data_IF_388853271124
#
_entry.id   IF_388853271124
#
_cell.length_a   1.000
_cell.length_b   1.000
_cell.length_c   1.000
_cell.angle_alpha   90.00
_cell.angle_beta   90.00
_cell.angle_gamma   90.00
#
_symmetry.space_group_name_H-M   'P 1'
#
loop_
_entity.id
_entity.type
_entity.pdbx_description
1 polymer ?
#
# COMPACT_ATOMS: atom_id res chain seq x y z
N UNK A 1 54.50 -65.98 -11.97
CA UNK A 1 53.87 -66.02 -13.53
C UNK A 1 53.00 -64.83 -13.47
N UNK A 2 53.35 -64.10 -14.92
CA UNK A 2 52.67 -62.26 -15.11
C UNK A 2 51.45 -63.09 -15.99
N UNK A 3 50.61 -62.37 -15.79
CA UNK A 3 49.69 -61.86 -16.90
C UNK A 3 48.76 -60.78 -16.56
N UNK A 4 49.25 -59.88 -17.18
CA UNK A 4 48.79 -58.46 -17.30
C UNK A 4 47.58 -58.41 -18.04
N UNK A 5 46.71 -57.55 -18.01
CA UNK A 5 45.55 -57.55 -19.18
C UNK A 5 44.91 -55.73 -19.24
N UNK A 6 45.16 -55.11 -20.01
CA UNK A 6 44.51 -53.67 -19.94
C UNK A 6 44.05 -53.69 -20.97
N UNK A 7 42.77 -53.25 -20.74
CA UNK A 7 41.66 -52.52 -21.84
C UNK A 7 40.53 -52.51 -20.86
N UNK A 8 39.60 -51.17 -20.67
CA UNK A 8 39.28 -50.32 -21.62
C UNK A 8 39.35 -48.81 -20.60
N UNK A 9 39.94 -47.53 -20.99
CA UNK A 9 39.57 -46.86 -21.11
C UNK A 9 39.11 -45.89 -22.70
N UNK A 10 37.66 -45.58 -22.02
CA UNK A 10 36.69 -44.70 -22.91
C UNK A 10 35.41 -45.10 -23.37
N UNK A 11 34.77 -45.18 -22.09
CA UNK A 11 33.04 -44.79 -22.60
C UNK A 11 33.39 -42.96 -21.86
N UNK A 12 33.49 -42.04 -22.58
CA UNK A 12 32.35 -41.40 -23.51
C UNK A 12 31.32 -40.69 -22.63
N UNK A 13 31.36 -39.86 -21.70
CA UNK A 13 31.18 -38.70 -21.90
C UNK A 13 29.77 -38.35 -22.85
N UNK A 14 28.64 -38.83 -22.08
CA UNK A 14 27.44 -38.39 -22.13
C UNK A 14 26.57 -39.00 -21.38
N UNK A 15 25.46 -38.33 -20.79
CA UNK A 15 24.66 -37.82 -19.90
C UNK A 15 25.42 -37.23 -18.23
N UNK A 16 24.43 -36.54 -17.42
CA UNK A 16 23.79 -35.46 -17.86
C UNK A 16 23.47 -34.31 -17.19
N UNK A 17 23.57 -33.01 -17.33
CA UNK A 17 23.70 -32.29 -16.58
C UNK A 17 22.56 -32.56 -15.25
N UNK A 18 23.52 -32.00 -13.99
CA UNK A 18 22.40 -32.41 -12.58
C UNK A 18 22.14 -30.60 -12.67
N UNK A 19 20.73 -30.61 -12.79
CA UNK A 19 20.35 -29.25 -13.09
C UNK A 19 20.58 -28.41 -11.56
N UNK A 20 21.40 -27.09 -12.21
CA UNK A 20 21.39 -26.16 -10.82
C UNK A 20 19.89 -25.69 -10.94
N UNK A 21 19.68 -26.02 -9.82
CA UNK A 21 17.94 -25.54 -9.81
C UNK A 21 17.86 -24.11 -9.82
N UNK A 22 17.98 -22.96 -10.49
CA UNK A 22 18.23 -21.46 -10.43
C UNK A 22 16.66 -20.87 -9.22
N UNK A 23 17.30 -20.65 -7.90
CA UNK A 23 16.28 -20.60 -7.16
C UNK A 23 15.55 -18.83 -7.76
N UNK A 24 14.18 -18.81 -8.87
CA UNK A 24 13.62 -17.71 -8.57
C UNK A 24 13.80 -16.65 -7.45
N UNK A 25 14.24 -15.81 -7.24
CA UNK A 25 13.86 -15.04 -6.40
C UNK A 25 12.64 -14.32 -6.66
N UNK A 26 11.56 -14.75 -6.35
CA UNK A 26 10.51 -14.00 -6.51
C UNK A 26 10.20 -12.47 -5.08
N UNK A 27 10.87 -11.17 -6.05
CA UNK A 27 11.06 -10.41 -4.63
C UNK A 27 9.23 -10.15 -4.87
N UNK A 28 8.94 -10.56 -3.79
CA UNK A 28 7.20 -10.25 -4.33
C UNK A 28 7.11 -8.96 -3.72
N UNK A 29 7.62 -8.00 -4.65
CA UNK A 29 6.46 -6.41 -4.79
C UNK A 29 5.57 -6.58 -3.41
N UNK A 30 5.25 -6.46 -2.70
CA UNK A 30 4.03 -6.33 -2.20
C UNK A 30 3.56 -5.10 -2.34
N UNK A 31 2.87 -4.70 -3.25
CA UNK A 31 2.15 -3.76 -4.15
C UNK A 31 1.31 -3.32 -3.07
N UNK A 32 1.47 -2.20 -2.04
CA UNK A 32 0.60 -1.40 -1.43
C UNK A 32 -0.34 -0.63 -2.40
N UNK A 33 -1.16 -1.41 -2.98
CA UNK A 33 -2.21 -1.01 -3.70
C UNK A 33 -3.43 -0.39 -2.98
N UNK A 34 -3.11 0.78 -2.75
CA UNK A 34 -4.23 1.82 -2.05
C UNK A 34 -5.11 1.96 -2.99
N UNK A 35 -6.77 1.52 -3.51
CA UNK A 35 -7.48 1.34 -4.49
C UNK A 35 -8.23 2.92 -3.91
N UNK A 36 -7.69 4.51 -4.09
CA UNK A 36 -7.72 5.69 -4.39
C UNK A 36 -9.36 5.83 -5.41
N UNK A 37 -10.29 5.74 -4.33
CA UNK A 37 -11.97 6.29 -4.94
C UNK A 37 -11.98 7.34 -4.60
N UNK A 38 -11.70 7.91 -5.49
CA UNK A 38 -11.70 9.50 -5.29
C UNK A 38 -13.00 10.20 -5.78
N UNK A 39 -14.01 10.13 -4.97
CA UNK A 39 -15.17 10.52 -5.42
C UNK A 39 -15.22 12.05 -5.70
N UNK A 40 -15.26 12.82 -6.83
CA UNK A 40 -15.69 13.52 -7.46
C UNK A 40 -16.77 14.93 -6.35
N UNK A 41 -15.52 16.03 -5.78
CA UNK A 41 -16.36 16.67 -4.97
C UNK A 41 -17.37 17.02 -5.92
N UNK A 42 -18.72 17.05 -5.20
CA UNK A 42 -19.65 18.36 -5.51
C UNK A 42 -19.55 19.41 -4.84
N UNK A 43 -20.00 20.09 -6.29
CA UNK A 43 -20.18 21.32 -5.94
C UNK A 43 -21.90 21.60 -5.26
N UNK A 44 -21.24 22.33 -3.77
CA UNK A 44 -22.91 21.45 -3.78
C UNK A 44 -23.85 22.87 -3.63
N UNK A 45 -22.90 24.18 -3.82
CA UNK A 45 -23.70 25.54 -3.90
C UNK A 45 -22.97 26.43 -5.03
N UNK A 46 -23.13 27.01 -5.89
CA UNK A 46 -22.68 28.33 -6.71
C UNK A 46 -23.67 29.02 -6.11
N UNK A 47 -23.01 30.68 -5.60
CA UNK A 47 -23.75 31.46 -5.77
C UNK A 47 -23.53 32.68 -6.35
N UNK A 48 -24.20 32.72 -7.64
CA UNK A 48 -23.62 34.15 -8.48
C UNK A 48 -24.42 35.73 -8.24
N UNK A 49 -23.89 36.52 -8.04
CA UNK A 49 -24.21 37.49 -7.86
C UNK A 49 -23.72 39.21 -8.87
N UNK A 50 -24.94 39.42 -9.11
CA UNK A 50 -24.65 40.80 -10.76
C UNK A 50 -25.20 41.70 -9.92
N UNK A 51 -24.93 43.17 -9.58
CA UNK A 51 -25.23 44.56 -8.96
C UNK A 51 -24.49 45.40 -9.85
N UNK A 52 -25.20 46.32 -10.78
CA UNK A 52 -24.67 47.00 -11.13
C UNK A 52 -23.45 46.86 -12.18
N UNK A 53 -22.25 47.23 -11.58
CA UNK A 53 -21.05 46.96 -11.88
C UNK A 53 -20.08 45.74 -11.42
N UNK A 54 -20.92 45.27 -10.68
CA UNK A 54 -20.52 44.23 -9.64
C UNK A 54 -21.07 42.59 -10.20
N UNK A 55 -19.53 41.56 -10.61
CA UNK A 55 -20.33 40.76 -10.68
C UNK A 55 -19.54 39.52 -10.41
N UNK A 56 -19.77 38.79 -9.26
CA UNK A 56 -18.63 37.72 -8.51
C UNK A 56 -19.83 36.00 -8.39
N UNK A 57 -18.81 35.16 -8.46
CA UNK A 57 -19.29 34.00 -7.79
C UNK A 57 -19.00 33.45 -6.72
N UNK A 58 -19.56 32.66 -5.82
CA UNK A 58 -19.14 32.16 -4.67
C UNK A 58 -19.10 30.30 -4.47
N UNK A 59 -18.33 29.65 -4.89
CA UNK A 59 -18.53 28.22 -5.21
C UNK A 59 -18.04 27.56 -4.10
N UNK A 60 -18.91 26.52 -3.70
CA UNK A 60 -18.16 25.71 -2.54
C UNK A 60 -18.45 24.41 -2.70
N UNK A 61 -17.05 23.74 -3.09
CA UNK A 61 -16.95 22.11 -3.01
C UNK A 61 -16.59 21.45 -1.73
N UNK A 62 -17.38 20.30 -1.93
CA UNK A 62 -17.40 19.50 -0.53
C UNK A 62 -17.00 17.94 -1.07
N UNK A 63 -15.88 17.67 -0.60
CA UNK A 63 -15.08 16.34 -0.77
C UNK A 63 -15.05 15.31 0.59
N UNK A 64 -15.77 14.35 0.11
CA UNK A 64 -15.15 13.06 1.17
C UNK A 64 -14.41 12.40 0.40
N UNK A 65 -12.80 11.86 1.13
CA UNK A 65 -12.34 10.62 0.68
C UNK A 65 -11.94 9.47 0.97
N UNK A 66 -11.56 8.20 1.10
CA UNK A 66 -11.83 7.21 2.26
C UNK A 66 -10.98 6.34 1.31
N UNK A 67 -10.23 5.37 1.58
CA UNK A 67 -9.38 4.25 1.28
C UNK A 67 -9.77 3.20 2.53
N UNK A 68 -9.23 2.60 1.44
CA UNK A 68 -9.42 1.28 2.10
C UNK A 68 -8.33 -0.45 1.98
N UNK A 69 -8.10 -1.16 2.72
CA UNK A 69 -7.29 -2.12 2.29
C UNK A 69 -7.73 -2.68 1.77
N UNK A 70 -6.79 -3.32 0.59
CA UNK A 70 -6.89 -4.59 -0.66
C UNK A 70 -6.96 -5.89 -0.60
N UNK A 71 -5.95 -5.92 0.62
CA UNK A 71 -6.04 -7.63 0.75
C UNK A 71 -5.78 -7.92 2.12
N UNK A 72 -5.63 -9.21 2.60
CA UNK A 72 -5.31 -9.10 3.90
C UNK A 72 -3.83 -8.92 4.69
N UNK A 73 -3.61 -9.07 6.14
CA UNK A 73 -1.99 -8.48 6.47
C UNK A 73 -0.99 -9.80 6.18
N UNK A 74 -0.24 -9.51 5.78
CA UNK A 74 1.04 -10.05 5.95
C UNK A 74 1.67 -11.32 7.15
N UNK A 75 1.15 -12.02 7.19
CA UNK A 75 1.77 -12.57 8.60
C UNK A 75 3.42 -12.46 8.87
N UNK A 76 4.11 -12.67 7.48
CA UNK A 76 5.33 -12.57 7.48
C UNK A 76 6.32 -10.99 8.12
N UNK A 77 5.55 -10.36 7.79
CA UNK A 77 5.75 -8.62 8.13
C UNK A 77 5.46 -8.37 9.70
N UNK A 78 4.50 -8.70 10.05
CA UNK A 78 4.38 -8.84 11.80
C UNK A 78 4.81 -9.41 12.26
N UNK A 79 5.40 -9.10 13.78
CA UNK A 79 6.02 -9.64 14.83
C UNK A 79 5.18 -11.25 15.05
N UNK A 80 6.34 -12.09 15.39
CA UNK A 80 5.86 -13.84 15.61
C UNK A 80 4.96 -13.76 16.76
N UNK A 81 5.19 -12.57 18.00
CA UNK A 81 3.69 -13.12 18.54
C UNK A 81 2.13 -12.44 18.10
N UNK A 82 2.39 -11.99 17.16
CA UNK A 82 0.72 -11.39 16.24
C UNK A 82 0.26 -12.36 16.00
N UNK A 83 0.99 -13.57 15.13
CA UNK A 83 0.52 -15.01 14.55
C UNK A 83 0.49 -15.80 15.58
N UNK A 84 1.36 -16.02 16.70
CA UNK A 84 1.41 -17.39 17.94
C UNK A 84 1.31 -16.49 19.23
N UNK A 85 0.61 -15.84 20.19
CA UNK A 85 0.61 -15.21 20.96
C UNK A 85 1.66 -15.68 22.03
N UNK A 86 2.14 -17.18 21.63
CA UNK A 86 2.65 -18.50 23.37
C UNK A 86 3.76 -18.70 22.95
N UNK A 87 4.68 -18.01 20.79
CA UNK A 87 5.79 -18.38 20.63
C UNK A 87 6.97 -18.30 22.09
N UNK A 88 6.65 -17.58 22.49
CA UNK A 88 7.69 -17.64 23.86
C UNK A 88 7.71 -18.53 25.08
N UNK A 89 6.59 -19.61 24.70
CA UNK A 89 6.52 -20.74 25.71
C UNK A 89 7.29 -21.93 24.81
N UNK A 90 7.36 -21.99 23.75
CA UNK A 90 7.84 -23.00 22.32
C UNK A 90 9.48 -22.94 22.71
N UNK A 91 9.70 -24.71 22.30
CA UNK A 91 11.68 -24.36 22.80
C UNK A 91 11.86 -23.84 20.92
N UNK A 92 13.44 -23.20 21.67
CA UNK A 92 14.11 -22.57 20.66
C UNK A 92 13.91 -22.84 19.22
N UNK A 93 14.26 -24.15 19.14
CA UNK A 93 14.24 -24.96 17.46
C UNK A 93 12.93 -24.68 16.74
N UNK A 94 11.61 -24.49 17.37
CA UNK A 94 10.61 -24.28 16.85
C UNK A 94 9.83 -23.12 17.01
N UNK A 95 10.74 -22.20 17.73
CA UNK A 95 10.21 -20.32 17.81
C UNK A 95 10.81 -19.81 16.03
N UNK A 96 11.95 -20.56 15.13
CA UNK A 96 11.94 -20.30 14.20
C UNK A 96 11.10 -20.18 13.01
N UNK A 97 10.49 -21.36 13.32
CA UNK A 97 9.56 -22.01 12.13
C UNK A 97 8.46 -21.16 12.45
N UNK A 98 7.58 -20.07 13.40
CA UNK A 98 6.64 -19.67 13.13
C UNK A 98 6.95 -18.56 12.40
N UNK A 99 5.65 -18.25 11.60
CA UNK A 99 5.99 -17.40 10.79
C UNK A 99 5.98 -15.62 11.28
N UNK A 100 6.57 -14.80 11.01
CA UNK A 100 6.97 -13.57 11.47
C UNK A 100 7.40 -13.03 11.49
N UNK A 101 8.23 -11.58 11.86
CA UNK A 101 9.68 -11.02 12.11
C UNK A 101 9.76 -11.11 14.06
N UNK A 102 11.31 -11.06 13.84
CA UNK A 102 11.78 -11.40 15.35
C UNK A 102 10.99 -10.04 16.14
N UNK A 103 10.99 -8.82 15.73
CA UNK A 103 10.83 -7.21 16.27
C UNK A 103 9.46 -7.33 15.91
N UNK A 104 8.73 -6.78 16.79
CA UNK A 104 7.46 -5.99 16.93
C UNK A 104 7.39 -4.81 16.22
N UNK A 105 8.91 -3.56 16.33
CA UNK A 105 8.59 -2.42 15.73
C UNK A 105 8.64 -2.23 13.99
N UNK A 106 8.77 -3.30 13.70
CA UNK A 106 8.67 -3.33 12.11
C UNK A 106 7.30 -3.82 11.68
N UNK A 107 6.41 -3.54 12.26
CA UNK A 107 4.90 -3.88 11.83
C UNK A 107 4.26 -2.74 10.97
N UNK A 108 4.88 -1.91 11.39
CA UNK A 108 4.42 -0.55 9.67
C UNK A 108 2.81 -0.49 10.25
N UNK A 109 2.04 -0.68 11.17
CA UNK A 109 0.78 -0.23 11.57
C UNK A 109 0.32 -1.24 10.73
N UNK A 110 0.66 -2.54 9.81
CA UNK A 110 -0.27 -3.33 9.35
C UNK A 110 -0.82 -4.20 10.59
N UNK A 111 -0.90 -4.26 11.40
CA UNK A 111 -1.93 -5.18 12.52
C UNK A 111 -2.84 -4.08 12.34
N UNK A 112 -2.94 -2.88 12.40
CA UNK A 112 -3.84 -1.95 12.64
C UNK A 112 -5.25 -2.35 11.88
N UNK A 113 -4.94 -2.76 10.35
CA UNK A 113 -5.68 -2.64 9.05
C UNK A 113 -5.52 -4.16 9.13
N UNK A 114 -6.32 -5.05 9.71
CA UNK A 114 -5.58 -6.62 9.57
C UNK A 114 -6.66 -7.25 8.31
N UNK A 115 -7.70 -7.21 7.69
CA UNK A 115 -8.63 -7.55 7.05
C UNK A 115 -8.35 -7.11 5.72
N UNK A 116 -8.93 -7.73 4.25
CA UNK A 116 -9.23 -6.80 3.36
C UNK A 116 -10.96 -6.06 3.56
N UNK A 117 -10.40 -4.92 2.88
CA UNK A 117 -11.94 -3.95 3.43
C UNK A 117 -11.58 -3.52 4.70
N UNK A 118 -10.69 -3.35 5.29
CA UNK A 118 -10.55 -2.02 6.77
C UNK A 118 -10.57 -0.69 6.28
N UNK A 119 -11.15 -0.02 7.02
CA UNK A 119 -10.78 1.43 6.40
C UNK A 119 -9.69 2.05 7.06
N UNK A 120 -8.92 2.40 5.89
CA UNK A 120 -7.02 3.42 6.59
C UNK A 120 -7.33 4.52 6.57
N UNK A 121 -8.21 5.24 5.78
CA UNK A 121 -7.89 6.80 6.24
C UNK A 121 -9.05 7.35 5.15
N UNK A 122 -10.00 8.60 6.11
CA UNK A 122 -11.01 9.05 5.50
C UNK A 122 -11.03 10.52 6.35
N UNK A 123 -11.41 11.27 5.30
CA UNK A 123 -11.27 12.98 5.42
C UNK A 123 -12.17 13.66 4.34
N UNK A 124 -13.37 14.29 5.36
CA UNK A 124 -13.73 15.68 4.43
C UNK A 124 -12.70 16.74 4.50
N UNK A 125 -12.99 17.46 3.18
CA UNK A 125 -12.56 18.79 2.57
C UNK A 125 -13.56 19.02 2.03
N UNK A 126 -13.20 20.96 2.30
CA UNK A 126 -14.20 21.91 1.77
C UNK A 126 -13.55 22.79 1.24
N UNK A 127 -14.13 23.10 0.34
CA UNK A 127 -13.03 24.39 -0.26
C UNK A 127 -14.13 25.25 -0.92
N UNK A 128 -13.51 26.73 -0.89
CA UNK A 128 -14.72 27.95 -1.01
C UNK A 128 -13.88 28.91 -2.05
N UNK A 129 -14.36 29.19 -3.03
CA UNK A 129 -13.75 30.39 -4.14
C UNK A 129 -14.72 31.56 -4.38
N UNK A 130 -14.12 32.18 -4.01
CA UNK A 130 -15.20 33.86 -4.17
C UNK A 130 -14.14 34.29 -5.27
N UNK A 131 -14.85 34.25 -6.84
CA UNK A 131 -14.34 35.67 -7.49
C UNK A 131 -15.57 36.33 -7.54
N UNK A 132 -14.85 37.92 -8.00
CA UNK A 132 -15.92 39.37 -7.87
C UNK A 132 -14.83 39.98 -9.01
N UNK A 133 -15.55 40.27 -9.85
CA UNK A 133 -15.45 41.42 -11.12
C UNK A 133 -15.62 43.31 -10.79
N UNK A 134 -14.96 43.92 -10.80
CA UNK A 134 -15.91 45.11 -10.94
C UNK A 134 -15.12 46.18 -12.19
N UNK A 135 -16.05 46.19 -13.29
CA UNK A 135 -15.31 46.68 -14.23
C UNK A 135 -14.25 46.31 -14.79
N UNK A 136 -13.29 46.76 -15.03
CA UNK A 136 -12.16 46.33 -15.42
C UNK A 136 -10.54 45.59 -14.36
N UNK A 137 -11.76 45.57 -12.99
CA UNK A 137 -10.59 44.94 -12.00
C UNK A 137 -11.65 43.45 -11.26
N UNK A 138 -10.76 42.95 -11.01
CA UNK A 138 -11.34 41.39 -10.63
C UNK A 138 -10.33 41.44 -9.30
N UNK A 139 -11.16 40.37 -8.69
CA UNK A 139 -10.17 39.86 -7.64
C UNK A 139 -10.97 38.45 -7.10
N UNK A 140 -9.85 37.19 -6.83
CA UNK A 140 -9.78 35.46 -6.46
C UNK A 140 -9.42 34.99 -5.83
N UNK A 141 -10.42 34.53 -4.54
CA UNK A 141 -9.72 34.23 -3.40
C UNK A 141 -10.35 32.59 -3.25
N UNK A 142 -9.39 31.89 -2.81
CA UNK A 142 -9.82 30.58 -2.61
C UNK A 142 -9.58 30.21 -0.70
N UNK A 143 -10.20 29.50 0.04
CA UNK A 143 -10.13 28.90 1.50
C UNK A 143 -10.19 27.52 0.95
N UNK A 144 -9.41 26.60 1.37
CA UNK A 144 -9.58 25.20 1.65
C UNK A 144 -9.46 24.53 2.60
N UNK A 145 -9.60 23.69 3.83
CA UNK A 145 -10.00 23.56 4.72
C UNK A 145 -10.27 21.89 5.05
N UNK A 146 -9.38 20.97 5.63
CA UNK A 146 -9.53 19.37 5.63
C UNK A 146 -9.79 19.05 7.16
N UNK A 147 -10.71 18.07 7.20
CA UNK A 147 -10.95 17.09 8.64
C UNK A 147 -10.70 15.84 8.28
N UNK A 148 -9.89 15.33 9.17
CA UNK A 148 -9.60 13.90 9.18
C UNK A 148 -10.58 13.10 10.85
N UNK A 149 -10.55 11.95 10.45
CA UNK A 149 -11.50 11.36 11.74
C UNK A 149 -10.56 10.53 12.39
N UNK A 150 -9.31 10.67 12.37
CA UNK A 150 -8.39 10.01 13.35
C UNK A 150 -8.13 10.65 14.84
#
# INVERSE_FOLDING_TARGET
MTMKNRSMKKLTSQESNVMRKQRKSKILASAVGAVLFGLSGTTAQAWEFSSGEWTGSIDTTLSYGASWRTGDYDPSLVGKQANNPLVFTLPKSEQGSVIGRWSANGDDGNLNYRESGDLISHAVKATIEFDVQFRNYGGFARVTGFYDFE
#
